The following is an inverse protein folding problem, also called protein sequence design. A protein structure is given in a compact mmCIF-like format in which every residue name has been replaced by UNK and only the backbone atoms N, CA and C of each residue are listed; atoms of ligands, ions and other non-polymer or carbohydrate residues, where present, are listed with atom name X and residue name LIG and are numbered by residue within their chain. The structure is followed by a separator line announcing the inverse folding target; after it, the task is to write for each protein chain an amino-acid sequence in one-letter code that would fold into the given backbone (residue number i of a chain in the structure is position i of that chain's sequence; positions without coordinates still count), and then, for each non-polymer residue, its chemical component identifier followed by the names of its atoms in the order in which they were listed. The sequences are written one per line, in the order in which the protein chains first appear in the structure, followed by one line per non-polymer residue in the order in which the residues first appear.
data_IF_378705539651
#
_entry.id   IF_378705539651
#
_cell.length_a   1.000
_cell.length_b   1.000
_cell.length_c   1.000
_cell.angle_alpha   90.00
_cell.angle_beta   90.00
_cell.angle_gamma   90.00
#
_symmetry.space_group_name_H-M   'P 1'
#
loop_
_entity.id
_entity.type
_entity.pdbx_description
1 polymer ?
#
# COMPACT_ATOMS: atom_id res chain seq x y z
N UNK A 1 23.37 -30.32 4.06
CA UNK A 1 23.86 -28.39 3.88
C UNK A 1 22.24 -27.61 3.46
N UNK A 2 21.55 -26.97 4.02
CA UNK A 2 20.00 -26.42 3.02
C UNK A 2 20.62 -25.14 2.58
N UNK A 3 21.04 -25.13 1.28
CA UNK A 3 21.09 -23.86 0.33
C UNK A 3 20.40 -22.40 0.47
N UNK A 4 20.75 -21.81 1.41
CA UNK A 4 19.45 -20.60 1.29
C UNK A 4 19.93 -19.45 0.35
N UNK A 5 18.65 -19.24 -0.86
CA UNK A 5 18.72 -19.00 -1.95
C UNK A 5 18.87 -17.63 -1.59
N UNK A 6 19.74 -16.92 -1.78
CA UNK A 6 19.95 -15.05 -1.66
C UNK A 6 19.24 -14.59 -3.00
N UNK A 7 17.94 -14.18 -3.03
CA UNK A 7 17.09 -13.67 -3.99
C UNK A 7 18.19 -12.18 -4.51
N UNK A 8 18.85 -11.82 -5.49
CA UNK A 8 19.58 -10.40 -5.06
C UNK A 8 18.26 -9.00 -5.71
N UNK A 9 18.38 -7.85 -4.88
CA UNK A 9 17.76 -7.19 -4.58
C UNK A 9 18.43 -6.57 -6.26
N UNK A 10 17.16 -6.47 -7.29
CA UNK A 10 17.70 -5.93 -8.41
C UNK A 10 16.65 -4.74 -9.02
N UNK A 11 17.35 -3.31 -9.30
CA UNK A 11 17.23 -2.21 -9.38
C UNK A 11 15.90 -1.86 -9.94
N UNK A 12 14.99 -1.01 -9.47
CA UNK A 12 13.91 -0.32 -9.73
C UNK A 12 14.28 0.62 -10.98
N UNK A 13 13.85 0.12 -12.05
CA UNK A 13 14.55 1.24 -13.36
C UNK A 13 12.60 1.38 -14.13
N UNK A 14 12.33 2.88 -13.85
CA UNK A 14 10.92 3.38 -14.35
C UNK A 14 9.29 3.00 -13.71
N UNK A 15 8.77 3.70 -13.02
CA UNK A 15 7.52 4.03 -12.50
C UNK A 15 7.19 5.58 -13.60
N UNK A 16 6.02 5.06 -14.20
CA UNK A 16 5.05 6.16 -15.09
C UNK A 16 5.19 7.37 -13.87
N UNK A 17 5.48 8.63 -13.96
CA UNK A 17 5.34 9.42 -12.85
C UNK A 17 4.24 10.36 -12.73
N UNK A 18 2.90 9.77 -12.11
CA UNK A 18 2.30 10.51 -11.28
C UNK A 18 3.03 10.94 -10.37
N UNK A 19 3.06 12.53 -10.76
CA UNK A 19 3.83 13.06 -9.89
C UNK A 19 2.83 13.42 -8.19
N UNK A 20 3.40 12.53 -7.13
CA UNK A 20 3.24 12.64 -5.76
C UNK A 20 3.84 13.86 -4.98
N UNK A 21 3.96 14.79 -5.51
CA UNK A 21 4.86 16.10 -5.04
C UNK A 21 4.50 16.29 -3.43
N UNK A 22 2.65 16.33 -3.26
CA UNK A 22 2.68 16.72 -1.87
C UNK A 22 2.83 15.78 -1.16
N UNK A 23 3.26 14.68 -1.09
CA UNK A 23 3.59 13.68 -0.10
C UNK A 23 5.26 13.74 0.70
N UNK A 24 5.44 14.21 1.81
CA UNK A 24 6.05 14.30 2.78
C UNK A 24 7.07 12.72 2.85
N UNK A 25 8.81 13.09 2.30
CA UNK A 25 9.35 12.48 2.61
C UNK A 25 9.47 10.90 3.65
N UNK A 26 9.22 11.39 4.92
CA UNK A 26 9.22 10.65 5.88
C UNK A 26 7.79 9.81 5.82
N UNK A 27 6.98 10.01 5.27
CA UNK A 27 5.62 9.63 5.01
C UNK A 27 5.81 8.64 4.14
N UNK A 28 6.33 9.48 2.24
CA UNK A 28 6.72 8.56 1.41
C UNK A 28 7.30 7.26 1.90
N UNK A 29 8.49 7.19 2.99
CA UNK A 29 9.40 6.33 2.98
C UNK A 29 8.25 5.30 3.70
N UNK A 30 7.71 6.25 4.73
CA UNK A 30 6.97 4.71 5.37
C UNK A 30 5.79 3.92 4.63
N UNK A 31 5.04 4.81 3.69
CA UNK A 31 4.65 3.79 2.96
C UNK A 31 5.36 3.12 2.09
N UNK A 32 6.56 2.99 1.41
CA UNK A 32 7.79 2.29 0.71
C UNK A 32 7.76 0.84 1.64
N UNK A 33 8.22 1.12 3.19
CA UNK A 33 8.20 0.38 3.98
C UNK A 33 7.40 -0.48 4.23
N UNK A 34 6.18 -0.37 4.21
CA UNK A 34 4.76 -1.05 4.02
C UNK A 34 4.94 -1.83 3.16
N UNK A 35 5.34 -1.45 1.84
CA UNK A 35 4.83 -2.12 0.64
C UNK A 35 6.09 -3.45 0.41
N UNK A 36 7.36 -3.07 0.80
CA UNK A 36 8.47 -3.60 1.61
C UNK A 36 8.04 -4.79 2.44
N UNK A 37 7.34 -4.70 3.22
CA UNK A 37 6.71 -5.66 4.38
C UNK A 37 5.85 -6.58 3.44
N UNK A 38 4.75 -5.92 2.42
CA UNK A 38 3.52 -6.90 2.25
C UNK A 38 4.81 -7.68 0.91
N UNK A 39 5.56 -7.26 0.30
CA UNK A 39 6.39 -8.00 -0.49
C UNK A 39 6.45 -9.67 0.21
N UNK A 40 7.70 -8.77 1.12
CA UNK A 40 8.19 -10.01 1.76
C UNK A 40 6.76 -11.45 2.16
N UNK A 41 5.78 -10.56 2.87
CA UNK A 41 4.61 -11.23 3.44
C UNK A 41 4.33 -12.26 2.15
N UNK A 42 3.39 -11.19 0.72
CA UNK A 42 2.86 -11.93 -0.15
C UNK A 42 3.66 -12.37 -1.13
N UNK A 43 4.67 -12.26 -1.04
CA UNK A 43 5.47 -12.50 -2.68
C UNK A 43 5.82 -11.62 -3.72
N UNK A 44 5.40 -10.19 -3.56
CA UNK A 44 4.75 -9.46 -4.51
C UNK A 44 6.14 -9.42 -6.04
N UNK A 45 5.45 -9.91 -6.81
CA UNK A 45 6.44 -9.00 -7.80
C UNK A 45 6.68 -7.59 -8.17
N UNK A 46 8.03 -7.21 -8.94
CA UNK A 46 7.67 -5.68 -9.04
C UNK A 46 6.90 -5.01 -9.84
N UNK A 47 5.91 -5.20 -10.36
CA UNK A 47 4.47 -4.91 -10.88
C UNK A 47 3.81 -4.58 -9.75
N UNK A 48 3.45 -5.21 -9.36
CA UNK A 48 2.71 -5.66 -7.83
C UNK A 48 3.26 -4.46 -6.68
N UNK A 49 3.87 -4.41 -6.55
CA UNK A 49 4.95 -3.87 -5.64
C UNK A 49 4.71 -2.26 -6.34
N UNK A 50 4.58 -1.86 -7.11
CA UNK A 50 4.25 -0.52 -7.93
C UNK A 50 2.62 0.16 -8.08
N UNK A 51 2.42 -0.68 -8.20
CA UNK A 51 0.84 -0.80 -8.47
C UNK A 51 0.22 -0.35 -6.89
N UNK A 52 0.92 -1.11 -5.62
CA UNK A 52 0.30 -1.11 -4.33
C UNK A 52 0.73 -0.12 -3.92
N UNK A 53 2.16 0.27 -4.34
CA UNK A 53 2.60 1.66 -3.71
C UNK A 53 1.73 3.03 -4.26
N UNK A 54 1.52 3.16 -5.25
CA UNK A 54 0.60 4.02 -5.97
C UNK A 54 -0.60 3.99 -5.28
N UNK A 55 -1.39 2.74 -5.16
CA UNK A 55 -2.14 2.67 -4.66
C UNK A 55 -2.70 3.60 -3.06
N UNK A 56 -1.18 2.91 -2.42
CA UNK A 56 -1.09 4.01 -1.06
C UNK A 56 -0.80 5.33 -1.14
N UNK A 57 -0.62 5.79 -1.77
CA UNK A 57 0.49 7.25 -1.99
C UNK A 57 -1.14 7.54 -2.28
N UNK A 58 -2.12 6.99 -3.18
CA UNK A 58 -3.48 7.59 -3.82
C UNK A 58 -4.27 7.71 -2.24
N UNK A 59 -4.72 6.87 -1.82
CA UNK A 59 -5.84 6.88 -0.62
C UNK A 59 -4.57 7.35 0.39
N UNK A 60 -3.77 8.09 0.47
CA UNK A 60 -2.85 8.68 1.54
C UNK A 60 -3.20 9.89 1.06
N UNK A 61 -3.26 10.93 0.19
CA UNK A 61 -3.59 12.29 -0.95
C UNK A 61 -5.10 12.40 -0.39
N UNK A 62 -6.26 11.26 -0.87
CA UNK A 62 -7.70 11.29 -0.61
C UNK A 62 -7.92 11.53 1.14
N UNK A 63 -7.41 10.53 1.37
CA UNK A 63 -7.60 10.68 2.89
C UNK A 63 -6.51 11.89 3.83
N UNK A 64 -6.04 12.79 2.63
CA UNK A 64 -5.46 14.35 3.54
C UNK A 64 -6.90 15.19 3.43
N UNK A 65 -6.97 15.01 1.43
CA UNK A 65 -8.30 16.10 1.37
C UNK A 65 -9.07 15.86 2.54
N UNK A 66 -9.52 14.96 2.28
CA UNK A 66 -10.76 14.45 3.68
C UNK A 66 -10.39 14.70 5.19
N UNK A 67 -9.45 15.39 5.37
CA UNK A 67 -9.15 15.81 6.44
C UNK A 67 -9.24 17.58 6.24
N UNK A 68 -8.78 17.87 5.23
CA UNK A 68 -9.01 19.03 4.68
C UNK A 68 -10.57 19.86 4.87
N UNK A 69 -11.47 18.73 4.29
CA UNK A 69 -12.45 19.61 3.83
C UNK A 69 -13.34 18.98 4.80
N UNK A 70 -13.45 18.16 5.59
CA UNK A 70 -14.50 17.64 6.42
C UNK A 70 -14.14 17.56 8.28
N UNK A 71 -14.97 18.28 9.20
CA UNK A 71 -14.78 17.91 10.19
C UNK A 71 -14.06 16.75 11.08
N UNK A 72 -13.19 16.45 11.47
CA UNK A 72 -12.71 15.07 12.14
C UNK A 72 -13.39 14.85 13.19
N UNK A 73 -13.95 13.56 12.66
CA UNK A 73 -15.10 12.36 13.57
C UNK A 73 -16.17 12.74 13.54
N UNK A 74 -16.68 13.54 12.21
CA UNK A 74 -18.26 13.79 11.91
C UNK A 74 -18.39 12.60 10.95
N UNK A 75 -19.87 12.34 10.97
CA UNK A 75 -20.38 11.14 10.14
C UNK A 75 -19.38 11.01 8.35
N UNK A 76 -19.46 12.58 8.01
CA UNK A 76 -19.05 12.63 6.60
C UNK A 76 -18.01 12.75 6.77
N UNK A 77 -17.06 12.69 7.54
CA UNK A 77 -15.87 12.45 7.50
C UNK A 77 -15.43 10.98 7.76
N UNK A 78 -15.95 10.14 8.50
CA UNK A 78 -15.93 8.48 8.55
C UNK A 78 -16.63 8.32 7.23
N UNK A 79 -17.52 8.56 6.47
CA UNK A 79 -18.29 8.24 5.55
C UNK A 79 -17.02 8.28 4.03
N UNK A 80 -16.47 9.32 4.15
CA UNK A 80 -15.17 9.64 2.98
C UNK A 80 -14.09 8.92 3.29
N UNK A 81 -13.57 8.69 4.73
CA UNK A 81 -12.62 7.98 5.26
C UNK A 81 -12.79 6.39 4.83
N UNK A 82 -14.22 5.70 4.69
CA UNK A 82 -14.59 4.72 4.59
C UNK A 82 -14.49 4.25 3.14
N UNK A 83 -15.21 5.19 2.28
CA UNK A 83 -15.00 5.52 0.84
C UNK A 83 -13.86 4.84 0.20
N UNK A 84 -12.54 5.86 1.03
CA UNK A 84 -11.21 5.74 0.51
C UNK A 84 -10.66 4.33 0.60
N UNK A 85 -10.74 4.18 1.73
CA UNK A 85 -10.30 2.54 2.55
C UNK A 85 -11.08 1.48 1.74
N UNK A 86 -12.14 1.71 1.08
CA UNK A 86 -12.93 0.51 -0.06
C UNK A 86 -12.31 0.78 -0.73
N UNK A 87 -12.24 1.62 -1.89
CA UNK A 87 -11.38 2.15 -3.26
C UNK A 87 -9.95 1.50 -3.16
N UNK A 88 -9.11 1.63 -1.90
CA UNK A 88 -8.03 1.04 -1.90
C UNK A 88 -7.93 -0.35 -1.54
N UNK A 89 -8.77 -0.88 -0.78
CA UNK A 89 -9.21 -2.39 -0.83
C UNK A 89 -9.57 -3.38 -1.89
N UNK A 90 -10.30 -2.66 -2.82
CA UNK A 90 -10.91 -2.82 -4.24
C UNK A 90 -9.34 -3.24 -5.06
N UNK A 91 -8.91 -2.15 -5.03
CA UNK A 91 -7.82 -2.27 -5.82
C UNK A 91 -6.78 -3.18 -5.39
N UNK A 92 -6.46 -3.23 -4.27
CA UNK A 92 -5.21 -4.26 -3.84
C UNK A 92 -5.91 -6.00 -3.76
N UNK A 93 -6.87 -6.18 -3.93
CA UNK A 93 -7.80 -7.33 -4.23
C UNK A 93 -7.95 -7.58 -5.85
N UNK A 94 -7.09 -6.34 -6.63
CA UNK A 94 -7.21 -6.48 -7.88
C UNK A 94 -5.60 -6.42 -8.79
N UNK A 95 -4.89 -6.36 -7.63
CA UNK A 95 -3.86 -6.25 -8.12
C UNK A 95 -3.14 -7.83 -6.94
N UNK A 96 -3.14 -8.39 -6.27
CA UNK A 96 -3.02 -9.35 -5.67
C UNK A 96 -3.78 -10.44 -5.83
N UNK A 97 -2.96 -11.45 -5.86
CA UNK A 97 -3.56 -13.33 -6.19
C UNK A 97 -4.62 -13.21 -4.75
N UNK A 98 -5.59 -14.02 -4.66
CA UNK A 98 -6.32 -14.52 -3.54
C UNK A 98 -5.34 -15.47 -2.52
N UNK A 99 -4.47 -16.01 -2.50
CA UNK A 99 -3.29 -16.58 -1.83
C UNK A 99 -2.01 -15.67 -1.21
N UNK A 100 -1.90 -14.25 -1.84
CA UNK A 100 -1.48 -13.43 -1.58
C UNK A 100 -2.13 -12.74 -0.67
N UNK A 101 -3.64 -12.33 -0.82
CA UNK A 101 -4.67 -11.45 0.06
C UNK A 101 -4.68 -12.94 1.48
N UNK A 102 -4.82 -13.58 1.35
CA UNK A 102 -4.80 -14.75 2.36
C UNK A 102 -3.08 -14.51 3.47
N UNK A 103 -2.13 -14.88 3.26
CA UNK A 103 -1.18 -14.85 3.58
C UNK A 103 -1.01 -13.26 4.24
N UNK A 104 -1.23 -12.44 3.37
CA UNK A 104 -1.54 -11.05 4.29
C UNK A 104 -2.32 -10.67 5.26
N UNK A 105 -3.41 -11.29 5.19
CA UNK A 105 -4.81 -11.57 6.34
C UNK A 105 -4.11 -12.21 7.72
N UNK A 106 -3.68 -13.65 7.15
CA UNK A 106 -2.37 -14.39 7.96
C UNK A 106 -1.80 -13.52 9.43
N UNK A 107 -1.01 -12.75 8.64
CA UNK A 107 0.15 -12.03 8.84
C UNK A 107 -0.42 -10.87 9.87
N UNK A 108 -1.14 -10.09 9.40
CA UNK A 108 -2.10 -9.52 10.19
C UNK A 108 -2.87 -9.51 11.30
N UNK A 109 -3.29 -10.62 11.35
CA UNK A 109 -4.16 -11.26 12.54
C UNK A 109 -2.69 -11.62 13.88
N UNK A 110 -2.41 -12.24 12.80
CA UNK A 110 -0.71 -12.44 13.96
C UNK A 110 0.15 -11.54 14.72
N UNK A 111 0.37 -9.98 14.10
CA UNK A 111 0.87 -9.24 14.40
C UNK A 111 -0.25 -8.06 14.61
N UNK A 112 -1.06 -8.30 15.33
CA UNK A 112 -2.17 -6.97 15.82
C UNK A 112 -2.20 -7.31 17.14
#
# INVERSE_FOLDING_TARGET
MKKIIQFPLFALLFISTVVFADIKPKKLQQLEKDVATMTDVMGLNADQQAKILEAKKTVFLENQDVLKNHEKGSEEFKAAKKANNQKYSKALRSIASKDQMKAWQEYRKNNK
#
